data_IF_695642182606
#
_entry.id   IF_695642182606
#
_cell.length_a   1.000
_cell.length_b   1.000
_cell.length_c   1.000
_cell.angle_alpha   90.00
_cell.angle_beta   90.00
_cell.angle_gamma   90.00
#
_symmetry.space_group_name_H-M   'P 1'
#
loop_
_entity.id
_entity.type
_entity.pdbx_description
1 polymer ?
#
# COMPACT_ATOMS: atom_id res chain seq x y z
N UNK A 1 8.26 19.05 2.40
CA UNK A 1 7.67 17.78 2.88
C UNK A 1 8.83 16.43 2.63
N UNK A 2 8.76 16.10 3.45
CA UNK A 2 10.17 14.76 3.29
C UNK A 2 9.78 13.60 2.32
N UNK A 3 9.39 13.81 1.34
CA UNK A 3 8.56 12.51 0.18
C UNK A 3 9.71 11.88 0.15
N UNK A 4 10.87 11.97 0.25
CA UNK A 4 12.26 11.12 -0.60
C UNK A 4 12.58 10.40 0.85
N UNK A 5 12.61 10.87 2.06
CA UNK A 5 12.95 9.67 3.27
C UNK A 5 11.49 9.36 3.67
N UNK A 6 10.08 9.48 3.03
CA UNK A 6 9.28 8.74 3.42
C UNK A 6 9.60 7.15 2.52
N UNK A 7 10.03 7.38 1.21
CA UNK A 7 10.35 6.29 0.08
C UNK A 7 11.42 5.89 0.34
N UNK A 8 12.16 6.16 1.20
CA UNK A 8 13.36 5.71 1.72
C UNK A 8 13.47 4.75 2.48
N UNK A 9 12.36 4.57 3.65
CA UNK A 9 11.80 3.99 4.61
C UNK A 9 10.52 2.87 3.82
N UNK A 10 10.06 3.10 3.03
CA UNK A 10 9.23 2.34 2.19
C UNK A 10 8.11 2.37 3.18
N UNK A 11 7.44 3.46 3.00
CA UNK A 11 6.17 3.85 3.73
C UNK A 11 5.23 4.62 3.12
N UNK A 12 5.35 4.95 1.78
CA UNK A 12 4.57 5.53 0.64
C UNK A 12 5.25 4.81 -0.41
N UNK A 13 5.51 3.52 -0.56
CA UNK A 13 6.07 2.82 -1.86
C UNK A 13 5.98 1.49 -2.07
N UNK A 14 5.65 1.01 -3.26
CA UNK A 14 5.69 -0.37 -3.23
C UNK A 14 7.22 -0.98 -2.99
N UNK A 15 8.45 -0.71 -2.17
CA UNK A 15 9.06 -1.14 -2.04
C UNK A 15 9.19 -1.58 -0.24
N UNK A 16 10.16 -2.54 -0.18
CA UNK A 16 10.97 -2.66 1.43
C UNK A 16 12.07 -1.72 1.41
N UNK A 17 12.53 -0.88 2.82
CA UNK A 17 13.40 -0.44 2.74
C UNK A 17 14.50 -1.26 2.21
N UNK A 18 15.32 0.00 2.14
CA UNK A 18 16.15 -0.17 0.71
C UNK A 18 15.96 -0.67 -0.49
N UNK A 19 14.84 0.22 -1.05
CA UNK A 19 14.72 0.03 -2.88
C UNK A 19 14.56 -1.32 -2.85
N UNK A 20 14.64 -2.40 -2.05
CA UNK A 20 13.74 -3.92 -2.37
C UNK A 20 12.70 -3.54 -2.95
N UNK A 21 12.18 -4.84 -4.27
CA UNK A 21 11.06 -4.68 -4.93
C UNK A 21 10.16 -5.15 -3.66
N UNK A 22 8.97 -4.68 -3.56
CA UNK A 22 7.87 -5.56 -2.97
C UNK A 22 7.43 -6.89 -3.83
N UNK A 23 7.56 -8.22 -2.48
CA UNK A 23 7.05 -9.49 -2.77
C UNK A 23 5.59 -9.40 -3.99
N UNK A 24 5.69 -10.17 -4.74
CA UNK A 24 4.74 -10.49 -5.68
C UNK A 24 4.24 -11.99 -5.81
N UNK A 25 2.97 -12.44 -6.50
CA UNK A 25 2.52 -13.62 -5.93
C UNK A 25 3.53 -15.10 -7.20
N UNK A 26 4.21 -14.09 -8.12
CA UNK A 26 5.05 -14.89 -8.62
C UNK A 26 6.36 -15.14 -8.01
N UNK A 27 6.69 -14.53 -6.82
CA UNK A 27 7.91 -14.81 -6.09
C UNK A 27 7.62 -15.53 -4.51
N UNK A 28 6.86 -16.62 -4.72
CA UNK A 28 6.69 -17.25 -3.38
C UNK A 28 7.64 -17.64 -2.47
N UNK A 29 9.11 -17.72 -3.14
CA UNK A 29 10.44 -18.44 -1.87
C UNK A 29 10.96 -17.41 -1.63
N UNK A 30 11.99 -16.94 -1.00
CA UNK A 30 12.69 -15.98 -1.09
C UNK A 30 14.17 -16.29 -2.51
N UNK A 31 14.13 -17.64 -2.50
CA UNK A 31 15.04 -17.49 -3.85
C UNK A 31 14.28 -17.34 -4.90
N UNK A 32 13.36 -16.92 -5.17
CA UNK A 32 12.17 -16.70 -6.36
C UNK A 32 12.44 -15.25 -6.75
N UNK A 33 12.52 -14.63 -5.55
CA UNK A 33 12.51 -12.95 -5.37
C UNK A 33 13.67 -12.70 -5.44
N UNK A 34 14.60 -13.13 -5.01
CA UNK A 34 15.77 -13.11 -5.34
C UNK A 34 16.57 -13.44 -7.07
N UNK A 35 16.00 -14.18 -7.38
CA UNK A 35 16.39 -14.03 -8.70
C UNK A 35 15.56 -13.26 -9.97
N UNK A 36 13.97 -13.14 -9.25
CA UNK A 36 13.12 -12.12 -10.26
C UNK A 36 13.76 -10.88 -9.81
N UNK A 37 14.26 -10.42 -9.15
CA UNK A 37 14.98 -8.40 -8.69
C UNK A 37 16.36 -8.37 -8.60
N UNK A 38 17.33 -9.58 -8.60
CA UNK A 38 18.55 -9.19 -8.69
C UNK A 38 18.80 -8.74 -10.21
N UNK A 39 19.47 -7.52 -10.54
CA UNK A 39 19.84 -7.05 -12.13
C UNK A 39 20.94 -8.07 -12.71
N UNK A 40 20.86 -8.12 -14.01
CA UNK A 40 21.56 -8.61 -14.56
C UNK A 40 22.27 -8.50 -15.26
N UNK A 41 23.88 -7.70 -15.67
CA UNK A 41 24.69 -7.08 -16.02
C UNK A 41 25.85 -8.03 -16.83
N UNK A 42 25.98 -8.04 -18.17
CA UNK A 42 27.10 -8.35 -18.74
C UNK A 42 28.31 -7.82 -18.38
N UNK A 43 28.17 -6.50 -17.84
CA UNK A 43 29.31 -6.06 -17.53
C UNK A 43 30.14 -6.69 -16.29
N UNK A 44 31.21 -7.63 -16.13
CA UNK A 44 31.70 -7.74 -14.30
C UNK A 44 32.08 -6.76 -13.77
N UNK A 45 32.40 -5.37 -14.06
CA UNK A 45 32.86 -4.28 -13.26
C UNK A 45 31.94 -3.24 -12.86
N UNK A 46 30.07 -3.83 -13.28
CA UNK A 46 29.64 -3.02 -12.69
C UNK A 46 29.41 -2.95 -11.55
N UNK A 47 29.45 -1.23 -10.95
CA UNK A 47 29.03 -1.27 -9.53
C UNK A 47 27.78 -1.54 -8.89
N UNK A 48 26.64 -1.12 -10.14
CA UNK A 48 24.89 -1.95 -9.61
C UNK A 48 25.13 -2.58 -8.09
N UNK A 49 25.02 -1.86 -7.12
CA UNK A 49 25.13 -2.40 -5.69
C UNK A 49 23.74 -3.60 -5.47
N UNK A 50 22.39 -3.05 -6.24
CA UNK A 50 21.69 -3.69 -6.36
C UNK A 50 21.90 -5.74 -6.83
N UNK A 51 22.88 -5.86 -7.31
CA UNK A 51 23.68 -7.11 -8.11
C UNK A 51 23.28 -7.86 -6.56
N UNK A 52 24.11 -7.04 -5.23
CA UNK A 52 23.45 -7.68 -3.94
C UNK A 52 22.19 -8.32 -3.14
N UNK A 53 21.13 -7.89 -4.08
CA UNK A 53 19.99 -8.32 -3.74
C UNK A 53 19.34 -9.09 -3.10
N UNK A 54 20.48 -10.43 -2.85
CA UNK A 54 20.43 -11.34 -2.11
C UNK A 54 20.67 -11.11 -0.76
N UNK A 55 21.83 -10.44 -0.35
CA UNK A 55 22.47 -9.92 1.13
C UNK A 55 21.51 -9.51 1.49
N UNK A 56 21.15 -8.23 1.16
CA UNK A 56 20.38 -6.88 1.33
C UNK A 56 18.88 -8.11 1.71
N UNK A 57 18.14 -8.31 0.81
CA UNK A 57 16.91 -9.28 0.97
C UNK A 57 17.00 -10.23 2.15
N UNK A 58 17.92 -10.98 2.42
CA UNK A 58 18.21 -11.90 3.45
C UNK A 58 18.65 -11.06 4.81
N UNK A 59 19.07 -10.27 4.65
CA UNK A 59 19.87 -9.31 6.05
C UNK A 59 18.75 -8.43 6.50
N UNK A 60 17.76 -8.27 5.91
CA UNK A 60 16.27 -7.07 6.03
C UNK A 60 15.28 -8.27 6.87
N UNK A 61 15.19 -9.39 6.36
CA UNK A 61 14.57 -10.49 6.61
C UNK A 61 14.86 -10.95 7.90
N UNK A 62 16.23 -11.14 8.25
CA UNK A 62 16.51 -11.58 9.15
C UNK A 62 16.55 -10.87 10.78
N UNK A 63 16.66 -9.23 10.07
CA UNK A 63 16.37 -8.13 11.02
C UNK A 63 14.55 -7.58 11.59
N UNK A 64 13.85 -8.27 10.17
CA UNK A 64 12.54 -8.27 10.91
C UNK A 64 11.96 -9.58 11.73
N UNK A 65 12.62 -10.56 11.22
CA UNK A 65 12.27 -11.78 11.85
C UNK A 65 13.41 -12.61 12.67
N UNK A 66 14.11 -11.68 13.64
CA UNK A 66 15.11 -12.51 14.51
C UNK A 66 15.36 -13.35 15.52
N UNK A 67 13.94 -14.08 15.32
CA UNK A 67 13.46 -15.36 16.26
C UNK A 67 12.87 -16.08 15.20
N UNK A 68 11.73 -16.17 14.54
CA UNK A 68 11.18 -16.39 14.31
C UNK A 68 11.31 -16.93 12.23
N UNK A 69 12.55 -16.08 11.67
CA UNK A 69 13.40 -16.24 10.61
C UNK A 69 14.01 -17.58 10.78
N UNK A 70 13.70 -18.87 9.70
CA UNK A 70 14.27 -19.77 9.54
C UNK A 70 15.26 -20.03 8.03
N UNK A 71 16.04 -20.83 7.79
CA UNK A 71 16.49 -21.04 6.30
C UNK A 71 14.99 -21.32 5.49
N UNK A 72 14.95 -21.96 6.29
CA UNK A 72 13.40 -23.28 5.86
C UNK A 72 12.31 -22.18 5.64
N UNK A 73 11.94 -20.73 6.11
CA UNK A 73 10.72 -20.35 5.65
C UNK A 73 11.83 -18.99 5.26
N UNK A 74 12.73 -19.28 4.45
CA UNK A 74 13.74 -17.96 3.73
C UNK A 74 13.75 -16.60 4.93
N UNK A 75 14.25 -17.20 5.96
CA UNK A 75 14.23 -16.18 6.86
C UNK A 75 13.43 -15.44 7.33
N UNK A 76 11.90 -15.44 7.30
CA UNK A 76 10.52 -14.93 7.39
C UNK A 76 10.10 -14.29 6.32
N UNK A 77 10.74 -14.64 5.38
CA UNK A 77 10.15 -14.27 4.09
C UNK A 77 8.86 -14.44 3.47
N UNK A 78 8.37 -15.61 4.19
CA UNK A 78 7.05 -16.38 3.83
C UNK A 78 6.27 -15.50 4.92
N UNK A 79 6.07 -14.83 5.92
CA UNK A 79 5.37 -13.90 6.59
C UNK A 79 4.71 -12.89 5.81
N UNK A 80 6.01 -12.67 4.63
CA UNK A 80 5.51 -11.01 4.17
C UNK A 80 4.33 -11.23 3.31
N UNK A 81 3.21 -10.51 3.00
CA UNK A 81 2.13 -10.39 1.83
C UNK A 81 3.10 -10.70 0.57
N UNK A 82 1.91 -11.00 -0.42
CA UNK A 82 2.66 -11.02 -1.71
C UNK A 82 1.66 -9.96 -2.65
N UNK A 83 1.97 -9.21 -3.38
CA UNK A 83 0.88 -8.82 -4.22
C UNK A 83 1.07 -9.17 -5.45
N UNK A 84 -0.75 -9.35 -5.99
CA UNK A 84 -0.70 -10.00 -6.60
C UNK A 84 -0.82 -9.62 -8.52
N UNK A 85 0.38 -9.78 -8.89
CA UNK A 85 0.87 -9.76 -10.11
C UNK A 85 -0.26 -9.44 -11.11
N UNK A 86 -1.84 -9.52 -11.09
CA UNK A 86 -2.67 -9.19 -11.97
C UNK A 86 -3.74 -8.15 -12.30
N UNK A 87 -3.26 -7.32 -10.28
CA UNK A 87 -4.29 -6.16 -10.34
C UNK A 87 -3.53 -4.80 -10.32
N UNK A 88 -3.96 -3.79 -10.81
CA UNK A 88 -3.77 -2.62 -10.92
C UNK A 88 -4.17 -2.10 -9.52
N UNK A 89 -3.40 -2.41 -8.62
CA UNK A 89 -3.66 -1.47 -7.63
C UNK A 89 -3.43 0.58 -7.29
N UNK A 90 -3.56 0.56 -8.34
CA UNK A 90 -3.50 2.21 -8.24
C UNK A 90 -4.64 2.86 -7.74
N UNK A 91 -4.61 3.94 -7.71
CA UNK A 91 -5.58 5.10 -6.37
C UNK A 91 -7.06 5.18 -7.83
N UNK A 92 -6.72 5.40 -8.71
CA UNK A 92 -7.92 5.52 -10.00
C UNK A 92 -8.92 3.97 -9.68
N UNK A 93 -7.97 2.61 -10.03
CA UNK A 93 -8.27 1.22 -9.98
C UNK A 93 -9.21 1.20 -8.56
N UNK A 94 -8.61 1.58 -7.46
CA UNK A 94 -9.01 1.54 -6.27
C UNK A 94 -10.32 2.26 -6.23
N UNK A 95 -10.49 3.70 -6.51
CA UNK A 95 -11.86 3.97 -6.38
C UNK A 95 -13.20 3.25 -7.62
N UNK A 96 -12.57 2.84 -8.66
CA UNK A 96 -13.27 2.15 -9.17
C UNK A 96 -13.76 1.06 -8.96
N UNK A 97 -13.04 -0.05 -7.80
CA UNK A 97 -13.49 -1.01 -7.24
C UNK A 97 -14.62 -0.96 -6.16
N UNK A 98 -14.26 0.71 -5.58
CA UNK A 98 -14.87 0.76 -4.56
C UNK A 98 -16.54 1.53 -4.88
N UNK A 99 -16.45 1.93 -6.23
CA UNK A 99 -17.85 2.58 -6.69
C UNK A 99 -18.18 1.34 -7.33
N UNK A 100 -17.96 0.26 -7.62
CA UNK A 100 -18.90 -1.25 -8.08
C UNK A 100 -18.77 -1.90 -6.91
N UNK A 101 -18.62 -1.11 -6.03
CA UNK A 101 -18.93 -2.48 -3.99
C UNK A 101 -17.73 -3.60 -4.19
N UNK A 102 -16.67 -3.83 -4.74
CA UNK A 102 -15.99 -4.61 -4.68
C UNK A 102 -15.04 -4.59 -3.30
N UNK A 103 -14.72 -3.16 -3.32
CA UNK A 103 -14.19 -3.01 -2.06
C UNK A 103 -15.04 -2.24 -0.84
N UNK A 104 -14.88 -2.58 0.18
CA UNK A 104 -15.81 -2.84 1.59
C UNK A 104 -15.50 -1.69 2.74
N UNK A 105 -14.23 -1.50 2.86
CA UNK A 105 -13.91 -0.90 3.77
C UNK A 105 -12.68 0.06 3.20
N UNK A 106 -12.38 1.25 3.82
CA UNK A 106 -11.12 2.54 3.09
C UNK A 106 -10.49 2.61 4.46
N UNK A 107 -9.33 2.63 4.79
CA UNK A 107 -8.51 3.55 5.92
C UNK A 107 -7.88 4.43 5.02
N UNK A 108 -8.29 5.80 5.15
CA UNK A 108 -7.50 6.96 4.60
C UNK A 108 -7.25 7.86 5.71
N UNK A 109 -5.28 8.27 5.83
CA UNK A 109 -4.71 8.50 6.87
C UNK A 109 -4.23 9.84 5.75
N UNK A 110 -4.23 11.23 6.38
CA UNK A 110 -4.41 12.16 6.29
C UNK A 110 -4.36 12.84 4.73
N UNK A 111 -5.65 12.22 4.12
CA UNK A 111 -5.76 12.51 2.91
C UNK A 111 -7.29 13.02 2.38
N UNK A 112 -7.40 13.51 1.53
CA UNK A 112 -8.78 14.24 0.85
C UNK A 112 -8.84 13.53 -0.18
N UNK A 113 -9.43 12.64 -0.50
CA UNK A 113 -9.26 12.05 -2.09
C UNK A 113 -11.41 12.50 -2.78
N UNK A 114 -12.02 12.86 -1.58
CA UNK A 114 -13.22 13.53 -1.83
C UNK A 114 -13.18 14.54 -2.70
N UNK A 115 -12.13 15.67 -2.54
CA UNK A 115 -11.44 16.77 -3.07
C UNK A 115 -10.48 16.24 -4.10
N UNK A 116 -9.34 16.07 -3.60
CA UNK A 116 -8.09 15.75 -4.24
C UNK A 116 -7.79 14.94 -5.61
N UNK A 117 -8.82 14.26 -5.86
CA UNK A 117 -8.81 12.84 -7.11
C UNK A 117 -9.53 13.48 -7.71
N UNK A 118 -9.16 13.11 -8.97
CA UNK A 118 -10.07 13.42 -10.36
C UNK A 118 -11.54 12.39 -10.13
N UNK A 119 -12.50 13.25 -10.93
CA UNK A 119 -13.56 12.79 -10.86
C UNK A 119 -14.01 12.45 -9.10
N UNK A 120 -14.33 13.66 -8.14
CA UNK A 120 -14.85 13.88 -7.11
C UNK A 120 -16.41 13.70 -6.98
N UNK A 121 -16.82 13.28 -8.02
CA UNK A 121 -18.48 13.09 -7.41
C UNK A 121 -18.39 11.60 -8.04
N UNK A 122 -17.61 10.77 -8.54
CA UNK A 122 -17.32 9.69 -8.49
C UNK A 122 -16.76 9.03 -7.41
N UNK A 123 -15.50 9.91 -6.81
CA UNK A 123 -15.32 8.94 -6.07
C UNK A 123 -16.11 9.62 -4.52
N UNK A 124 -17.15 10.68 -4.34
CA UNK A 124 -17.81 10.47 -2.89
C UNK A 124 -18.98 9.26 -3.35
N UNK A 125 -19.73 9.30 -4.72
CA UNK A 125 -20.43 7.78 -4.44
C UNK A 125 -19.78 6.55 -4.33
N UNK A 126 -18.14 6.17 -4.43
CA UNK A 126 -17.57 5.35 -4.47
C UNK A 126 -17.48 4.95 -2.76
N UNK A 127 -17.43 6.43 -2.06
CA UNK A 127 -17.49 6.49 -0.80
C UNK A 127 -18.85 5.91 0.14
N UNK A 128 -19.83 6.25 -0.41
CA UNK A 128 -21.21 5.75 -0.22
C UNK A 128 -21.49 3.95 -0.15
N UNK A 129 -20.62 3.31 -1.15
CA UNK A 129 -20.64 1.86 -1.32
C UNK A 129 -19.93 1.42 -0.40
N UNK A 130 -18.91 1.78 0.31
CA UNK A 130 -18.24 1.09 1.66
C UNK A 130 -19.25 0.87 2.67
N UNK A 131 -19.10 -0.40 3.48
CA UNK A 131 -19.25 -0.95 4.86
C UNK A 131 -19.02 0.44 5.83
N UNK A 132 -17.67 0.42 5.44
CA UNK A 132 -17.32 0.90 6.72
C UNK A 132 -15.67 1.96 6.28
N UNK A 133 -15.57 3.19 6.42
CA UNK A 133 -14.57 4.14 6.59
C UNK A 133 -14.13 4.35 7.55
N UNK A 134 -12.32 4.52 8.00
CA UNK A 134 -11.71 4.80 9.06
C UNK A 134 -10.94 5.96 8.16
N UNK A 135 -11.33 7.22 9.10
CA UNK A 135 -10.45 8.36 8.64
C UNK A 135 -9.51 9.37 9.74
N UNK A 136 -8.27 9.22 9.35
CA UNK A 136 -6.99 9.50 10.30
C UNK A 136 -6.63 10.88 10.19
N UNK A 137 -6.97 11.90 10.89
CA UNK A 137 -6.70 13.30 10.10
C UNK A 137 -7.19 14.42 11.12
N UNK A 138 -5.81 15.35 11.44
CA UNK A 138 -5.80 16.75 12.59
C UNK A 138 -7.20 16.96 12.57
N UNK A 139 -7.86 17.22 12.02
CA UNK A 139 -9.56 17.60 11.53
C UNK A 139 -10.34 17.48 10.45
N UNK A 140 -11.48 17.10 10.55
CA UNK A 140 -12.54 16.74 9.73
C UNK A 140 -12.52 17.70 8.25
N UNK A 141 -12.45 16.75 7.17
CA UNK A 141 -12.14 17.40 5.97
C UNK A 141 -13.60 16.93 5.07
N UNK A 142 -13.73 16.97 3.51
CA UNK A 142 -15.22 16.65 3.01
C UNK A 142 -14.73 15.25 2.96
N UNK A 143 -13.51 14.56 2.76
CA UNK A 143 -13.58 13.15 2.98
C UNK A 143 -14.32 12.31 4.01
N UNK A 144 -13.90 12.90 5.45
CA UNK A 144 -14.28 12.34 6.36
C UNK A 144 -15.93 12.98 6.86
N UNK A 145 -16.17 14.00 6.22
CA UNK A 145 -17.76 13.95 5.86
C UNK A 145 -18.35 14.29 5.04
N UNK A 146 -18.08 12.93 3.58
CA UNK A 146 -18.66 13.36 2.14
C UNK A 146 -20.17 12.55 2.70
N UNK A 147 -20.71 12.33 4.00
CA UNK A 147 -22.12 12.02 4.14
C UNK A 147 -22.82 13.49 3.92
N UNK A 148 -22.45 14.87 4.67
CA UNK A 148 -22.52 15.61 5.28
C UNK A 148 -23.01 16.40 3.38
N UNK A 149 -22.36 15.95 2.32
CA UNK A 149 -22.28 16.60 0.63
C UNK A 149 -23.77 17.23 0.11
N UNK A 150 -23.76 17.89 -0.64
CA UNK A 150 -25.10 18.16 -1.37
C UNK A 150 -25.82 17.48 -1.72
N UNK A 151 -27.17 17.28 -1.14
CA UNK A 151 -27.75 16.35 -2.19
C UNK A 151 -28.04 14.76 -1.84
N UNK A 152 -27.00 14.86 -0.52
CA UNK A 152 -27.09 13.63 0.79
C UNK A 152 -28.17 14.03 1.85
N UNK A 153 -28.59 12.82 1.69
CA UNK A 153 -29.66 12.93 3.11
C UNK A 153 -28.17 11.78 4.36
N UNK A 154 -28.71 12.31 4.79
CA UNK A 154 -27.28 10.99 6.17
C UNK A 154 -27.74 10.43 6.52
N UNK A 155 -29.19 10.20 6.70
CA UNK A 155 -30.03 8.92 7.47
C UNK A 155 -29.75 7.77 6.00
N UNK A 156 -30.11 7.92 4.93
CA UNK A 156 -29.81 7.16 4.05
C UNK A 156 -28.24 6.83 3.58
N UNK A 157 -27.23 7.22 4.14
CA UNK A 157 -25.92 6.73 3.69
C UNK A 157 -25.63 5.74 4.49
N UNK A 158 -25.02 4.47 4.19
CA UNK A 158 -25.19 3.33 4.91
C UNK A 158 -23.49 2.83 5.26
N UNK A 159 -22.82 3.70 5.24
CA UNK A 159 -21.29 3.68 5.40
C UNK A 159 -20.71 3.96 7.13
N UNK A 160 -20.59 3.19 7.48
CA UNK A 160 -20.08 3.51 8.84
C UNK A 160 -18.64 4.48 8.97
N UNK A 161 -18.89 5.24 9.69
CA UNK A 161 -17.54 6.13 9.78
C UNK A 161 -16.88 6.65 10.98
N UNK A 162 -15.67 6.43 10.85
CA UNK A 162 -14.52 6.13 11.93
C UNK A 162 -13.98 7.29 12.00
N UNK A 163 -14.14 8.39 12.82
CA UNK A 163 -12.88 9.90 12.80
C UNK A 163 -11.97 9.53 13.54
N UNK A 164 -10.93 9.60 13.71
CA UNK A 164 -9.78 9.73 14.37
C UNK A 164 -8.59 10.72 14.14
N UNK A 165 -8.91 11.36 15.80
CA UNK A 165 -7.97 12.37 15.09
C UNK A 165 -6.57 12.30 15.83
N UNK A 166 -5.48 12.56 15.13
CA UNK A 166 -4.03 12.56 15.21
C UNK A 166 -3.68 14.30 15.36
N UNK A 167 -2.62 13.99 16.08
CA UNK A 167 -1.90 15.59 16.72
C UNK A 167 -0.39 15.35 15.24
#
# INVERSE_FOLDING_TARGET
PNVQGSTDHALLSHYLPGYLKAPKASWQTLEQYIAGTTPQTANPQSLNWMSNTGKYATSLMRAFYPEGGTPENGFGYDYLPKLDDGQDASVMSMIDAMYAGKIKGLTCVGQNPACSLPNSNKVRKALQNLDWMVHVNIFDNETASFWKGPGLDPKKVKTECFLLPVT
#
